data_IF_930744912043
#
_entry.id   IF_930744912043
#
_cell.length_a   1.000
_cell.length_b   1.000
_cell.length_c   1.000
_cell.angle_alpha   90.00
_cell.angle_beta   90.00
_cell.angle_gamma   90.00
#
_symmetry.space_group_name_H-M   'P 1'
#
loop_
_entity.id
_entity.type
_entity.pdbx_description
1 polymer ?
#
# COMPACT_ATOMS: atom_id res chain seq x y z
N UNK A 1 1.94 -3.46 -11.86
CA UNK A 1 3.15 -2.72 -11.56
C UNK A 1 3.85 -2.80 -10.96
N UNK A 2 5.50 -3.00 -11.40
CA UNK A 2 6.15 -3.57 -9.95
C UNK A 2 6.87 -2.17 -9.18
N UNK A 3 7.08 -2.40 -8.28
CA UNK A 3 7.45 -1.11 -7.27
C UNK A 3 8.43 -1.88 -5.91
N UNK A 4 8.99 -1.23 -5.19
CA UNK A 4 9.64 -0.94 -3.83
C UNK A 4 8.22 -0.13 -2.51
N UNK A 5 8.70 -1.09 -1.91
CA UNK A 5 7.55 -0.27 -0.59
C UNK A 5 8.71 -0.08 0.71
N UNK A 6 8.03 1.00 1.42
CA UNK A 6 9.16 1.30 2.64
C UNK A 6 7.55 1.21 3.76
N UNK A 7 7.41 0.62 4.42
CA UNK A 7 6.59 0.53 5.53
C UNK A 7 7.55 1.82 6.87
N UNK A 8 6.95 2.79 6.75
CA UNK A 8 7.08 3.54 8.01
C UNK A 8 6.68 3.82 9.05
N UNK A 9 5.59 3.85 9.15
CA UNK A 9 4.57 3.65 10.78
C UNK A 9 3.36 2.61 10.35
N UNK A 10 2.96 1.97 11.55
CA UNK A 10 3.59 2.74 12.95
C UNK A 10 4.73 1.34 13.16
N UNK A 11 5.79 1.98 13.91
CA UNK A 11 7.22 0.86 13.65
C UNK A 11 7.26 -0.29 13.99
N UNK A 12 6.14 -0.71 14.86
CA UNK A 12 5.51 -2.39 14.92
C UNK A 12 5.60 -3.11 13.71
N UNK A 13 5.14 -2.33 12.66
CA UNK A 13 4.86 -3.18 11.27
C UNK A 13 5.96 -2.56 10.35
N UNK A 14 6.90 -1.44 10.86
CA UNK A 14 7.73 -1.03 10.25
C UNK A 14 8.50 -1.61 8.97
N UNK A 15 9.41 -1.36 8.17
CA UNK A 15 10.23 -1.93 7.51
C UNK A 15 11.72 -1.49 7.93
N UNK A 16 12.83 -1.78 8.15
CA UNK A 16 14.14 -1.62 8.09
C UNK A 16 14.71 -1.62 6.36
N UNK A 17 14.14 -1.82 5.49
CA UNK A 17 14.90 -1.99 4.30
C UNK A 17 13.62 -1.95 3.14
N UNK A 18 13.82 -1.26 2.09
CA UNK A 18 12.43 -1.80 0.80
C UNK A 18 11.89 -2.78 0.29
N UNK A 19 10.65 -3.50 0.82
CA UNK A 19 10.63 -4.85 0.01
C UNK A 19 10.48 -4.34 -1.08
N UNK A 20 10.02 -5.77 -1.92
CA UNK A 20 9.47 -5.52 -3.35
C UNK A 20 7.70 -6.06 -3.42
N UNK A 21 6.91 -5.56 -4.19
CA UNK A 21 5.56 -5.16 -4.05
C UNK A 21 5.23 -4.99 -5.47
N UNK A 22 4.00 -5.05 -5.55
CA UNK A 22 3.56 -4.99 -7.14
C UNK A 22 1.79 -4.62 -6.91
N UNK A 23 1.33 -3.52 -7.44
CA UNK A 23 0.35 -2.88 -7.79
C UNK A 23 -0.04 -3.60 -8.18
N UNK A 24 -1.50 -4.36 -7.91
CA UNK A 24 -2.14 -5.18 -8.64
C UNK A 24 -3.42 -4.77 -9.20
N UNK A 25 -4.44 -3.67 -8.69
CA UNK A 25 -5.50 -2.89 -8.88
C UNK A 25 -4.94 -1.43 -8.90
N UNK A 26 -5.56 -0.64 -10.05
CA UNK A 26 -5.27 1.09 -9.64
C UNK A 26 -6.83 1.57 -10.20
N UNK A 27 -7.51 2.18 -9.12
CA UNK A 27 -8.61 2.92 -9.42
C UNK A 27 -8.91 4.05 -9.10
N UNK A 28 -7.90 4.93 -9.56
CA UNK A 28 -6.91 5.87 -9.49
C UNK A 28 -6.72 6.92 -8.75
N UNK A 29 -7.52 6.61 -7.25
CA UNK A 29 -7.89 7.14 -6.20
C UNK A 29 -7.01 6.47 -4.83
N UNK A 30 -7.17 4.94 -5.27
CA UNK A 30 -6.41 3.91 -4.54
C UNK A 30 -6.20 3.03 -5.13
N UNK A 31 -5.43 1.91 -4.66
CA UNK A 31 -5.12 0.70 -4.99
C UNK A 31 -4.71 -0.20 -4.21
N UNK A 32 -4.88 -1.90 -4.83
CA UNK A 32 -4.00 -2.87 -4.30
C UNK A 32 -2.92 -2.98 -4.70
N UNK A 33 -1.95 -3.24 -3.39
CA UNK A 33 -0.53 -3.44 -3.38
C UNK A 33 -0.42 -4.78 -2.64
N UNK A 34 0.40 -5.82 -3.34
CA UNK A 34 0.71 -6.76 -3.29
C UNK A 34 2.33 -6.87 -2.38
N UNK A 35 2.47 -7.47 -1.21
CA UNK A 35 3.77 -7.18 -0.91
C UNK A 35 4.23 -8.96 -1.00
N UNK A 36 5.84 -9.04 -1.53
CA UNK A 36 6.55 -10.36 -1.71
C UNK A 36 6.86 -10.70 -0.34
N UNK A 37 7.12 -9.98 0.17
CA UNK A 37 7.64 -10.24 1.72
C UNK A 37 6.40 -9.87 2.85
N UNK A 38 5.29 -10.93 3.71
CA UNK A 38 4.42 -11.12 3.85
C UNK A 38 5.19 -10.52 5.33
N UNK A 39 4.00 -9.03 5.90
CA UNK A 39 4.79 -8.14 6.81
C UNK A 39 3.74 -8.66 8.39
N UNK A 40 4.18 -8.57 9.30
CA UNK A 40 3.43 -8.89 10.63
C UNK A 40 2.83 -7.21 11.24
N UNK A 41 1.44 -7.75 10.72
CA UNK A 41 0.47 -6.24 11.23
C UNK A 41 -0.46 -6.57 12.39
N UNK A 42 -0.21 -6.39 13.84
CA UNK A 42 -1.21 -6.58 14.89
C UNK A 42 -1.10 -8.40 14.79
N UNK A 43 0.36 -8.81 14.58
CA UNK A 43 0.03 -10.91 14.75
C UNK A 43 -0.64 -11.32 13.50
N UNK A 44 -0.82 -10.65 12.32
CA UNK A 44 -1.39 -10.93 11.31
C UNK A 44 -0.32 -10.81 10.45
N UNK A 45 0.07 -12.02 9.41
CA UNK A 45 1.07 -11.58 8.53
C UNK A 45 0.30 -11.52 7.19
N UNK A 46 0.26 -10.19 6.70
CA UNK A 46 -0.29 -9.53 5.87
C UNK A 46 0.67 -9.04 4.67
N UNK A 47 -0.43 -9.42 3.21
CA UNK A 47 0.16 -9.46 1.93
C UNK A 47 -0.32 -8.67 1.07
N UNK A 48 -1.20 -8.35 1.78
CA UNK A 48 -2.31 -7.28 0.64
C UNK A 48 -2.28 -5.73 1.27
N UNK A 49 -2.63 -5.20 0.63
CA UNK A 49 -2.69 -3.53 1.44
C UNK A 49 -3.84 -2.65 0.42
N UNK A 50 -4.79 -2.36 1.29
CA UNK A 50 -5.35 -1.11 0.64
C UNK A 50 -4.24 0.29 0.59
N UNK A 51 -4.53 0.70 -0.46
CA UNK A 51 -3.52 1.82 -0.05
C UNK A 51 -3.84 3.11 -1.09
N UNK A 52 -3.63 4.30 -0.96
CA UNK A 52 -4.19 5.95 -1.53
C UNK A 52 -2.60 6.73 -1.35
N UNK A 53 -2.30 7.34 -2.76
CA UNK A 53 -1.53 8.47 -2.60
C UNK A 53 -1.77 9.32 -1.45
N UNK A 54 -1.02 9.87 -0.87
CA UNK A 54 -1.53 10.90 0.28
C UNK A 54 -1.37 12.68 -0.47
N UNK A 55 -0.43 12.65 -1.28
CA UNK A 55 -0.24 13.95 -2.18
C UNK A 55 -0.58 13.99 -3.35
N UNK A 56 -2.15 14.58 -3.03
CA UNK A 56 -2.64 15.02 -4.46
C UNK A 56 -1.98 15.00 -5.84
N UNK A 57 -1.53 15.98 -6.02
CA UNK A 57 -0.92 17.03 -6.84
C UNK A 57 0.18 15.88 -7.38
N UNK A 58 0.68 14.42 -6.88
CA UNK A 58 1.57 13.54 -7.14
C UNK A 58 0.36 12.14 -7.70
N UNK A 59 -0.48 12.58 -7.47
CA UNK A 59 -1.66 11.39 -7.93
C UNK A 59 -1.35 11.07 -9.51
N UNK A 60 -1.21 11.96 -10.03
CA UNK A 60 -1.48 12.03 -11.88
C UNK A 60 -0.20 11.51 -11.94
N UNK A 61 0.97 11.65 -11.26
CA UNK A 61 2.78 11.16 -11.75
C UNK A 61 2.81 9.69 -11.68
N UNK A 62 2.18 9.25 -10.42
CA UNK A 62 1.92 7.72 -10.07
C UNK A 62 1.16 7.06 -10.81
N UNK A 63 -0.16 7.49 -11.28
CA UNK A 63 -1.41 6.90 -11.96
C UNK A 63 -0.62 6.88 -13.78
N UNK A 64 0.60 7.63 -13.73
CA UNK A 64 1.43 7.70 -15.31
C UNK A 64 2.41 6.83 -15.04
N UNK A 65 2.27 6.48 -14.08
CA UNK A 65 4.12 4.88 -13.75
C UNK A 65 5.16 6.12 -13.89
N UNK A 66 4.91 7.26 -13.29
CA UNK A 66 6.76 8.08 -13.40
C UNK A 66 7.61 7.36 -12.64
N UNK A 67 8.87 7.31 -12.95
CA UNK A 67 9.66 6.65 -12.01
C UNK A 67 9.58 8.53 -10.68
N UNK A 68 9.65 7.14 -9.28
CA UNK A 68 9.48 8.46 -8.15
C UNK A 68 9.40 7.63 -6.85
N UNK A 69 9.28 8.48 -5.78
CA UNK A 69 9.08 8.42 -4.28
C UNK A 69 8.03 9.01 -4.22
N UNK A 70 6.41 8.30 -3.58
CA UNK A 70 5.35 8.25 -3.62
C UNK A 70 4.86 8.02 -2.03
N UNK A 71 4.47 9.29 -1.22
CA UNK A 71 3.96 9.04 -0.15
C UNK A 71 2.47 7.84 0.16
N UNK A 72 2.32 7.17 0.66
CA UNK A 72 1.02 6.91 1.03
C UNK A 72 0.32 6.04 2.06
N UNK A 73 -0.80 6.28 2.33
CA UNK A 73 -1.79 6.05 3.21
C UNK A 73 -1.39 4.46 2.41
N UNK A 74 -1.97 3.28 3.88
CA UNK A 74 -2.09 1.87 3.80
C UNK A 74 -3.13 1.59 4.67
N UNK A 75 -4.32 0.36 4.54
CA UNK A 75 -4.30 -0.59 5.44
C UNK A 75 -4.74 -1.79 5.23
N UNK A 76 -4.56 -2.42 6.31
CA UNK A 76 -4.57 -3.85 6.22
C UNK A 76 -5.51 -4.32 6.36
N UNK A 77 -6.77 -5.24 5.42
CA UNK A 77 -7.65 -5.85 6.08
C UNK A 77 -7.37 -7.64 5.83
N UNK A 78 -7.67 -8.38 6.90
CA UNK A 78 -7.90 -9.76 6.81
C UNK A 78 -8.93 -10.17 5.89
N UNK A 79 -9.63 -9.61 5.35
CA UNK A 79 -10.62 -10.33 4.55
C UNK A 79 -10.02 -9.88 2.89
N UNK A 80 -8.97 -9.32 3.10
CA UNK A 80 -8.49 -9.08 1.62
C UNK A 80 -7.42 -10.35 1.35
N UNK A 81 -7.21 -11.27 0.66
CA UNK A 81 -6.65 -12.75 1.32
C UNK A 81 -6.42 -13.00 -0.55
N UNK A 82 -6.89 -12.28 -1.64
CA UNK A 82 -6.45 -12.59 -2.88
C UNK A 82 -6.42 -11.10 -3.64
N UNK A 83 -5.91 -10.97 -5.21
CA UNK A 83 -5.86 -10.16 -6.23
C UNK A 83 -7.36 -10.23 -7.08
N UNK A 84 -8.35 -10.98 -6.74
CA UNK A 84 -9.70 -10.91 -7.26
C UNK A 84 -10.51 -9.92 -6.54
N UNK A 85 -10.23 -9.47 -5.74
CA UNK A 85 -11.81 -9.27 -3.99
C UNK A 85 -11.80 -7.75 -4.82
N UNK A 86 -12.92 -7.58 -4.71
CA UNK A 86 -13.22 -5.75 -4.56
C UNK A 86 -12.04 -5.07 -3.68
N UNK A 87 -11.46 -4.33 -4.19
CA UNK A 87 -11.29 -3.43 -2.97
C UNK A 87 -11.96 -2.45 -2.56
N UNK A 88 -12.30 -1.99 -1.48
CA UNK A 88 -13.06 -1.15 -0.23
C UNK A 88 -12.52 0.15 -0.59
N UNK A 89 -13.01 1.15 -0.15
CA UNK A 89 -12.91 2.29 -0.55
C UNK A 89 -12.06 2.43 0.80
N UNK A 90 -10.93 3.01 0.83
CA UNK A 90 -10.02 3.45 1.97
C UNK A 90 -10.36 4.09 2.96
N UNK A 91 -11.27 5.20 2.67
CA UNK A 91 -11.63 6.27 3.88
C UNK A 91 -12.96 5.56 4.31
N UNK A 92 -13.38 4.54 3.92
CA UNK A 92 -14.31 3.32 4.69
C UNK A 92 -14.12 2.77 6.18
N UNK A 93 -12.35 2.64 6.53
CA UNK A 93 -11.58 2.24 7.46
C UNK A 93 -11.52 3.53 8.09
N UNK A 94 -12.42 3.46 9.36
CA UNK A 94 -12.06 4.27 10.65
C UNK A 94 -10.51 3.59 11.51
N UNK A 95 -9.54 4.42 11.11
CA UNK A 95 -8.18 4.24 11.67
C UNK A 95 -7.75 3.07 11.54
N UNK A 96 -6.17 3.13 12.26
CA UNK A 96 -5.03 2.15 12.08
C UNK A 96 -4.77 2.08 10.44
N UNK A 97 -4.25 3.26 10.03
CA UNK A 97 -3.06 3.40 9.03
C UNK A 97 -2.16 3.32 8.64
N UNK A 98 -1.35 2.22 8.31
CA UNK A 98 0.00 2.39 8.36
C UNK A 98 0.75 3.78 7.11
N UNK A 99 1.71 4.46 7.51
CA UNK A 99 2.37 5.38 6.43
C UNK A 99 3.57 4.19 5.72
N UNK A 100 3.49 4.70 4.46
CA UNK A 100 4.69 4.35 3.72
C UNK A 100 4.97 5.02 2.73
N UNK A 101 5.91 4.48 2.12
CA UNK A 101 6.83 4.75 0.51
C UNK A 101 6.20 4.12 -0.48
N UNK A 102 5.74 4.29 -1.62
CA UNK A 102 6.42 3.44 -2.91
C UNK A 102 7.70 4.15 -3.75
N UNK A 103 8.03 3.51 -4.54
CA UNK A 103 9.42 3.71 -5.18
C UNK A 103 9.01 3.00 -6.56
N UNK A 104 8.69 3.96 -7.98
CA UNK A 104 8.47 3.21 -8.66
C UNK A 104 10.10 3.15 -9.82
#
# INVERSE_FOLDING_TARGET
MECRVNILEPWESGTNKSIKGEILQNTGNQFLLSVVEKINVKGNLAQFFVCKVKNEVLRTQFNNCTNGIYEISMVYDKNINNALQLVPDINDYRGNFLTGEIII
#
